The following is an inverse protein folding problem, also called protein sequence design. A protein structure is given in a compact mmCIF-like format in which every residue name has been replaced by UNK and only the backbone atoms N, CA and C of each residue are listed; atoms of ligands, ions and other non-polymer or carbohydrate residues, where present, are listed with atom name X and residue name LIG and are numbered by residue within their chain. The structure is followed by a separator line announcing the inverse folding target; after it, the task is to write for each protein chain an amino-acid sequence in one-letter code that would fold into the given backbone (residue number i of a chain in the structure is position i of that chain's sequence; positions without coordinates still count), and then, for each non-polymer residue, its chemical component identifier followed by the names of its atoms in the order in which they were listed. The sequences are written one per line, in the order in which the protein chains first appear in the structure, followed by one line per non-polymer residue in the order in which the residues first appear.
data_IF_363088968265
#
_entry.id   IF_363088968265
#
_cell.length_a   1.000
_cell.length_b   1.000
_cell.length_c   1.000
_cell.angle_alpha   90.00
_cell.angle_beta   90.00
_cell.angle_gamma   90.00
#
_symmetry.space_group_name_H-M   'P 1'
#
loop_
_entity.id
_entity.type
_entity.pdbx_description
1 polymer ?
#
# COMPACT_ATOMS: atom_id res chain seq x y z
N UNK A 1 10.25 -7.96 -1.68
CA UNK A 1 9.54 -6.99 -0.81
C UNK A 1 8.67 -5.83 -0.98
N UNK A 2 7.74 -5.09 -0.84
CA UNK A 2 6.94 -4.41 -1.34
C UNK A 2 6.40 -3.39 0.07
N UNK A 3 6.34 -3.66 1.41
CA UNK A 3 6.04 -2.48 2.02
C UNK A 3 7.31 -2.10 2.30
N UNK A 4 7.25 -0.82 2.69
CA UNK A 4 7.94 0.59 3.33
C UNK A 4 8.27 -0.13 4.86
N UNK A 5 9.35 0.44 5.83
CA UNK A 5 9.38 0.06 7.14
C UNK A 5 8.96 1.43 7.16
N UNK A 6 7.97 0.86 8.54
CA UNK A 6 7.49 2.05 9.41
C UNK A 6 7.59 2.10 10.96
N UNK A 7 7.74 3.15 11.66
CA UNK A 7 8.09 3.08 12.81
C UNK A 7 6.66 2.92 13.67
N UNK A 8 6.20 1.77 14.52
CA UNK A 8 5.37 2.43 15.75
C UNK A 8 5.95 2.42 17.08
N UNK A 9 5.01 3.67 17.37
CA UNK A 9 5.00 3.91 19.13
C UNK A 9 4.01 4.08 19.85
N UNK A 10 4.35 3.25 20.96
CA UNK A 10 2.68 3.50 22.10
C UNK A 10 3.45 3.52 23.57
N UNK A 11 2.62 3.93 24.07
CA UNK A 11 2.48 3.34 25.74
C UNK A 11 2.30 1.90 26.04
N UNK A 12 3.10 1.86 26.99
CA UNK A 12 2.41 0.39 28.41
C UNK A 12 3.07 0.39 29.53
N UNK A 13 2.35 1.21 30.16
CA UNK A 13 2.84 1.60 31.57
C UNK A 13 1.98 0.48 32.63
N UNK A 14 2.89 0.77 33.81
CA UNK A 14 2.47 -0.31 34.80
C UNK A 14 1.37 -1.64 34.33
N UNK A 15 2.33 -2.03 33.03
CA UNK A 15 1.23 -3.38 32.28
C UNK A 15 3.47 -4.18 32.43
N UNK A 16 3.27 -5.20 33.15
CA UNK A 16 4.55 -6.05 33.17
C UNK A 16 4.98 -6.21 32.03
N UNK A 17 5.30 -7.74 31.25
CA UNK A 17 5.62 -7.55 29.95
C UNK A 17 4.52 -7.81 28.98
N UNK A 18 4.97 -6.53 27.82
CA UNK A 18 4.20 -6.14 26.77
C UNK A 18 4.62 -6.59 25.43
N UNK A 19 3.76 -7.16 24.84
CA UNK A 19 4.03 -7.83 23.39
C UNK A 19 3.44 -7.08 22.36
N UNK A 20 3.88 -6.92 20.91
CA UNK A 20 2.80 -6.51 19.64
C UNK A 20 2.93 -7.42 18.94
N UNK A 21 1.13 -7.74 19.28
CA UNK A 21 0.40 -8.63 18.33
C UNK A 21 0.33 -8.44 16.51
N UNK A 22 0.33 -8.80 15.79
CA UNK A 22 0.04 -8.46 14.24
C UNK A 22 -0.80 -9.15 13.71
N UNK A 23 -1.91 -8.48 13.14
CA UNK A 23 -3.14 -9.26 11.87
C UNK A 23 -3.18 -8.95 10.89
N UNK A 24 -2.13 -9.41 9.69
CA UNK A 24 -2.59 -9.39 8.55
C UNK A 24 -4.17 -9.22 7.28
N UNK A 25 -3.93 -8.66 6.52
CA UNK A 25 -5.09 -8.63 5.93
C UNK A 25 -5.60 -10.30 5.75
N UNK A 26 -6.87 -10.32 6.53
CA UNK A 26 -7.82 -12.12 6.44
C UNK A 26 -7.09 -12.80 7.11
N UNK A 27 -6.40 -12.56 8.13
CA UNK A 27 -5.88 -13.21 9.23
C UNK A 27 -6.33 -13.08 10.48
N UNK A 28 -5.40 -13.92 11.49
CA UNK A 28 -5.97 -13.30 13.34
C UNK A 28 -4.79 -13.08 13.43
N UNK A 29 -5.17 -12.27 14.75
CA UNK A 29 -4.03 -11.84 15.91
C UNK A 29 -2.72 -12.84 16.28
N UNK A 30 -1.47 -12.45 16.19
CA UNK A 30 -0.69 -13.60 16.13
C UNK A 30 0.61 -12.45 17.10
N UNK A 31 1.16 -12.75 18.44
CA UNK A 31 2.24 -12.27 19.19
C UNK A 31 3.45 -12.68 18.08
N UNK A 32 4.13 -11.33 17.73
CA UNK A 32 5.13 -11.21 16.71
C UNK A 32 6.09 -10.90 17.46
N UNK A 33 6.39 -10.38 18.85
CA UNK A 33 7.32 -9.69 19.22
C UNK A 33 7.28 -9.57 20.87
N UNK A 34 8.25 -9.29 21.96
CA UNK A 34 8.01 -8.67 23.02
C UNK A 34 8.15 -6.97 22.31
N UNK A 35 7.59 -6.27 23.32
CA UNK A 35 8.33 -4.60 23.48
C UNK A 35 8.92 -4.56 24.61
N UNK A 36 9.59 -4.22 24.74
CA UNK A 36 11.06 -3.39 25.96
C UNK A 36 10.31 -1.77 26.27
N UNK A 37 8.81 -1.76 26.85
CA UNK A 37 8.76 0.01 27.26
C UNK A 37 10.21 0.73 27.69
N UNK A 38 10.35 1.71 27.73
CA UNK A 38 11.18 2.68 28.78
C UNK A 38 10.66 2.57 29.91
N UNK A 39 11.80 3.24 30.62
CA UNK A 39 11.16 4.07 32.63
C UNK A 39 9.84 4.79 31.97
N UNK A 40 8.66 4.92 32.33
CA UNK A 40 7.84 5.42 32.18
C UNK A 40 6.83 4.85 30.65
N UNK A 41 6.89 3.81 29.97
CA UNK A 41 5.91 2.92 29.49
C UNK A 41 6.03 3.10 28.12
N UNK A 42 7.05 4.31 27.42
CA UNK A 42 7.68 4.54 26.00
C UNK A 42 7.94 3.55 25.74
N UNK A 43 7.60 3.00 24.15
CA UNK A 43 8.16 2.01 23.58
C UNK A 43 8.18 2.70 21.77
N UNK A 44 8.91 2.12 21.21
CA UNK A 44 9.26 2.28 19.35
C UNK A 44 9.77 1.35 19.07
N UNK A 45 8.88 0.75 17.93
CA UNK A 45 9.42 -0.48 16.85
C UNK A 45 9.26 -0.44 15.27
N UNK A 46 10.05 -0.79 14.84
CA UNK A 46 10.20 -0.86 13.29
C UNK A 46 9.61 -1.89 12.89
N UNK A 47 8.21 -2.31 11.88
CA UNK A 47 7.71 -2.86 11.23
C UNK A 47 7.68 -3.10 9.41
N UNK A 48 7.81 -3.91 8.77
CA UNK A 48 7.83 -3.77 7.49
C UNK A 48 6.61 -4.55 6.77
N UNK A 49 5.34 -4.21 6.79
CA UNK A 49 4.19 -5.54 6.69
C UNK A 49 4.22 -5.31 5.21
N UNK A 50 4.28 -6.81 4.18
CA UNK A 50 4.26 -6.97 2.98
C UNK A 50 2.92 -6.80 2.43
N UNK A 51 1.77 -6.89 3.71
CA UNK A 51 0.50 -6.37 2.85
C UNK A 51 -0.29 -5.60 4.19
N UNK A 52 -1.52 -5.21 3.85
CA UNK A 52 -2.26 -3.83 4.95
C UNK A 52 -2.12 -4.96 6.20
N UNK A 53 -1.80 -4.42 7.76
CA UNK A 53 -1.68 -4.96 8.44
C UNK A 53 -1.90 -4.16 9.85
N UNK A 54 -2.74 -4.70 10.63
CA UNK A 54 -3.41 -4.17 11.82
C UNK A 54 -2.30 -4.91 12.50
N UNK A 55 -1.84 -3.82 13.65
CA UNK A 55 -0.67 -4.40 14.86
C UNK A 55 -1.39 -3.37 16.44
N UNK A 56 -1.54 -4.18 17.59
CA UNK A 56 -1.85 -4.07 18.87
C UNK A 56 -0.45 -4.43 19.70
N UNK A 57 -0.49 -3.47 21.24
CA UNK A 57 -0.34 -4.27 22.34
C UNK A 57 -1.01 -4.44 23.14
N UNK A 58 -0.55 -6.04 23.77
CA UNK A 58 -1.38 -6.53 24.63
C UNK A 58 0.23 -6.75 25.88
N UNK A 59 -0.66 -6.59 27.17
CA UNK A 59 0.06 -6.91 28.59
C UNK A 59 -0.81 -6.95 29.66
N UNK A 60 -0.52 -7.84 30.31
CA UNK A 60 -0.74 -8.01 31.61
C UNK A 60 -2.68 -8.49 31.61
N UNK A 61 -3.10 -9.20 30.15
CA UNK A 61 -4.47 -9.41 30.05
C UNK A 61 -5.23 -8.08 29.30
N UNK A 62 -4.22 -6.83 29.81
CA UNK A 62 -4.77 -6.00 28.89
C UNK A 62 -4.57 -5.85 27.48
N UNK A 63 -5.91 -5.61 26.53
CA UNK A 63 -5.14 -4.98 24.94
C UNK A 63 -5.54 -3.54 24.90
N UNK A 64 -4.22 -3.39 24.12
CA UNK A 64 -4.60 -1.45 23.41
C UNK A 64 -5.01 -1.66 22.21
N UNK A 65 -5.63 -0.61 21.59
CA UNK A 65 -6.44 0.11 20.43
C UNK A 65 -5.10 -0.45 18.97
N UNK A 66 -5.98 -1.12 18.05
CA UNK A 66 -5.22 -1.55 17.01
C UNK A 66 -4.86 -0.23 15.92
N UNK A 67 -3.79 -0.42 15.49
CA UNK A 67 -3.19 0.91 14.76
C UNK A 67 -3.14 0.26 13.20
N UNK A 68 -4.00 0.23 11.76
CA UNK A 68 -3.45 -0.15 11.15
C UNK A 68 -2.67 0.57 9.70
N UNK A 69 -1.55 0.01 9.26
CA UNK A 69 -0.85 0.04 8.66
C UNK A 69 -1.01 -0.25 7.12
N UNK A 70 -1.36 0.34 6.02
CA UNK A 70 -2.03 -0.01 4.58
C UNK A 70 -0.76 0.12 3.74
N UNK A 71 -0.57 -0.77 3.15
CA UNK A 71 0.32 -1.20 1.90
C UNK A 71 -0.45 -0.76 0.69
N UNK A 72 -0.14 -0.08 -0.08
CA UNK A 72 0.02 0.49 -1.34
C UNK A 72 0.16 -0.71 -2.13
N UNK A 73 -0.05 -0.37 -3.29
CA UNK A 73 0.42 -1.37 -4.76
C UNK A 73 1.38 -0.62 -5.02
N UNK A 74 2.63 -0.79 -5.35
CA UNK A 74 3.41 0.11 -6.16
C UNK A 74 3.17 0.25 -8.02
N UNK A 75 3.16 1.42 -8.10
CA UNK A 75 2.75 1.33 -9.83
C UNK A 75 4.03 1.88 -10.64
N UNK A 76 4.58 1.69 -11.51
CA UNK A 76 5.52 2.44 -12.26
C UNK A 76 4.37 2.55 -14.06
N UNK A 77 4.82 3.81 -14.30
CA UNK A 77 3.70 4.23 -15.08
C UNK A 77 4.87 5.43 -16.20
N UNK A 78 4.46 5.12 -17.85
CA UNK A 78 5.47 5.42 -18.48
C UNK A 78 4.77 5.45 -19.73
N UNK A 79 5.30 6.49 -20.91
CA UNK A 79 5.14 5.91 -22.79
C UNK A 79 6.04 5.78 -23.28
N UNK A 80 6.25 4.45 -23.66
CA UNK A 80 7.15 4.40 -24.62
C UNK A 80 6.96 5.56 -26.36
N UNK A 81 8.14 5.64 -26.70
CA UNK A 81 8.37 5.97 -27.64
C UNK A 81 7.42 6.08 -29.00
N UNK A 82 6.64 4.76 -28.91
CA UNK A 82 5.29 4.22 -29.57
C UNK A 82 3.99 4.89 -29.70
N UNK A 83 3.66 5.17 -28.51
CA UNK A 83 2.55 6.50 -27.99
C UNK A 83 1.73 5.42 -26.95
N UNK A 84 2.32 4.82 -27.03
CA UNK A 84 1.24 3.93 -25.92
C UNK A 84 1.68 3.58 -24.63
N UNK A 85 0.52 4.01 -23.63
CA UNK A 85 1.02 4.02 -22.46
C UNK A 85 0.90 2.63 -21.76
N UNK A 86 2.15 2.56 -20.90
CA UNK A 86 3.05 1.12 -20.41
C UNK A 86 3.11 1.62 -18.68
N UNK A 87 3.09 0.19 -18.01
CA UNK A 87 3.60 0.23 -16.58
C UNK A 87 3.71 -1.18 -15.96
N UNK A 88 3.77 -1.20 -14.90
CA UNK A 88 3.93 -2.31 -14.41
C UNK A 88 3.77 -1.81 -12.72
N UNK A 89 2.90 -3.08 -12.54
CA UNK A 89 2.62 -3.20 -10.40
C UNK A 89 3.19 -3.90 -9.60
N UNK A 90 3.46 -3.37 -8.39
CA UNK A 90 4.17 -4.32 -7.64
C UNK A 90 3.31 -4.50 -6.25
N UNK A 91 3.21 -5.74 -5.51
CA UNK A 91 3.17 -6.60 -6.48
C UNK A 91 2.90 -7.66 -7.78
N UNK A 92 3.66 -8.19 -8.90
CA UNK A 92 3.65 -8.84 -9.89
C UNK A 92 1.55 -9.50 -9.37
N UNK A 93 1.05 -9.98 -10.37
CA UNK A 93 -0.02 -10.38 -10.57
C UNK A 93 -0.73 -10.48 -11.44
N UNK A 94 -1.59 -11.65 -12.43
CA UNK A 94 -2.67 -11.42 -13.29
C UNK A 94 -4.11 -11.03 -12.54
N UNK A 95 -4.35 -10.04 -13.73
CA UNK A 95 -5.65 -9.48 -13.02
C UNK A 95 -5.89 -8.53 -12.72
N UNK A 96 -4.74 -7.71 -12.38
CA UNK A 96 -4.94 -6.54 -11.33
C UNK A 96 -5.80 -5.15 -12.18
N UNK A 97 -6.38 -4.75 -11.71
CA UNK A 97 -7.54 -3.69 -12.38
C UNK A 97 -6.57 -2.97 -12.38
N UNK A 98 -6.00 -1.78 -13.47
CA UNK A 98 -5.51 -0.49 -14.08
C UNK A 98 -6.67 0.25 -14.39
N UNK A 99 -6.61 1.36 -14.01
CA UNK A 99 -7.30 2.39 -14.77
C UNK A 99 -6.61 3.71 -15.00
N UNK A 100 -6.42 3.97 -16.28
CA UNK A 100 -5.89 5.21 -16.92
C UNK A 100 -6.76 6.04 -16.80
N UNK A 101 -6.31 7.09 -16.64
CA UNK A 101 -7.30 8.60 -16.03
C UNK A 101 -6.00 9.72 -16.52
N UNK A 102 -7.08 10.79 -17.11
CA UNK A 102 -6.42 11.72 -18.14
C UNK A 102 -6.98 13.37 -16.63
N UNK A 103 -6.07 14.24 -16.29
CA UNK A 103 -6.71 15.01 -15.31
C UNK A 103 -7.44 16.00 -16.66
N UNK A 104 -8.72 16.50 -15.82
CA UNK A 104 -9.48 17.46 -16.81
C UNK A 104 -8.91 19.00 -16.34
N UNK A 105 -8.96 20.15 -16.80
CA UNK A 105 -8.80 21.58 -16.49
C UNK A 105 -9.78 21.80 -14.97
N UNK A 106 -10.66 20.82 -14.84
CA UNK A 106 -11.20 21.71 -13.07
C UNK A 106 -10.09 20.42 -12.48
N UNK A 107 -9.30 20.65 -12.97
CA UNK A 107 -8.71 19.25 -11.58
C UNK A 107 -9.16 17.82 -11.46
N UNK A 108 -10.57 17.39 -11.88
CA UNK A 108 -10.74 16.04 -11.70
C UNK A 108 -10.43 15.00 -12.73
N UNK A 109 -9.91 13.74 -12.37
CA UNK A 109 -9.83 12.66 -13.30
C UNK A 109 -10.75 12.22 -14.05
N UNK A 110 -10.65 12.16 -15.04
CA UNK A 110 -11.54 11.04 -16.31
C UNK A 110 -10.91 9.64 -16.42
N UNK A 111 -11.38 8.44 -16.44
CA UNK A 111 -10.90 7.26 -17.02
C UNK A 111 -11.20 7.36 -18.28
N UNK A 112 -10.04 7.10 -19.09
CA UNK A 112 -9.83 6.69 -20.49
C UNK A 112 -9.89 5.42 -20.92
N UNK A 113 -9.46 4.31 -20.06
CA UNK A 113 -9.44 3.16 -20.29
C UNK A 113 -9.20 2.46 -19.06
N UNK A 114 -9.83 0.68 -18.98
CA UNK A 114 -9.23 0.19 -17.55
C UNK A 114 -8.75 -0.84 -18.60
N UNK A 115 -7.84 -1.58 -17.73
CA UNK A 115 -7.02 -2.71 -18.31
C UNK A 115 -6.74 -3.77 -17.10
N UNK A 116 -6.26 -4.62 -17.70
CA UNK A 116 -5.92 -5.85 -16.69
C UNK A 116 -4.24 -5.98 -16.54
N UNK A 117 -3.43 -6.62 -15.21
CA UNK A 117 -2.42 -6.59 -15.63
C UNK A 117 -2.03 -8.12 -16.17
N UNK A 118 -1.00 -8.73 -16.79
CA UNK A 118 -0.49 -9.97 -17.51
C UNK A 118 -0.21 -10.76 -16.01
N UNK A 119 0.85 -11.73 -16.08
CA UNK A 119 1.25 -12.49 -14.42
C UNK A 119 2.82 -11.85 -14.01
N UNK A 120 3.28 -11.37 -15.15
CA UNK A 120 4.51 -10.45 -14.99
C UNK A 120 3.74 -8.83 -13.87
N UNK A 121 2.69 -8.46 -13.72
CA UNK A 121 1.90 -7.63 -13.01
C UNK A 121 2.25 -5.75 -14.31
N UNK A 122 2.67 -6.42 -15.68
CA UNK A 122 2.74 -5.44 -16.68
C UNK A 122 1.20 -5.09 -17.35
N UNK A 123 1.33 -3.53 -17.76
CA UNK A 123 0.04 -3.48 -17.90
C UNK A 123 0.30 -2.11 -19.30
N UNK A 124 -0.66 -2.41 -20.54
CA UNK A 124 -0.41 -1.52 -21.60
C UNK A 124 -1.67 -1.01 -21.91
N UNK A 125 -2.42 -0.09 -22.26
CA UNK A 125 -3.30 0.39 -22.52
C UNK A 125 -3.47 1.64 -24.18
N UNK A 126 -4.44 1.48 -24.65
CA UNK A 126 -4.06 2.13 -26.22
C UNK A 126 -5.60 2.96 -25.58
N UNK A 127 -4.64 4.31 -25.67
CA UNK A 127 -5.62 5.64 -25.64
C UNK A 127 -4.84 6.49 -26.33
N UNK A 128 -6.14 7.22 -26.95
CA UNK A 128 -5.46 8.40 -27.53
C UNK A 128 -4.72 9.59 -27.24
N UNK A 129 -3.39 10.21 -27.30
CA UNK A 129 -2.43 10.61 -26.32
C UNK A 129 -2.78 12.27 -27.01
N UNK A 130 -2.89 12.91 -25.68
CA UNK A 130 -3.36 14.50 -26.03
C UNK A 130 -2.13 14.99 -24.67
N UNK A 131 -1.49 16.18 -24.79
CA UNK A 131 -0.71 16.96 -23.98
C UNK A 131 -1.94 16.85 -22.80
N UNK A 132 -0.74 16.89 -21.26
CA UNK A 132 -1.63 16.54 -20.34
C UNK A 132 -0.82 15.82 -19.08
N UNK A 133 -1.56 15.60 -18.25
CA UNK A 133 -1.59 14.55 -17.07
C UNK A 133 -2.56 13.07 -16.71
N UNK A 134 -1.75 12.25 -16.78
CA UNK A 134 -2.25 11.00 -16.91
C UNK A 134 -1.72 10.74 -15.51
N UNK A 135 -2.66 9.43 -15.19
CA UNK A 135 -2.59 8.83 -13.64
C UNK A 135 -3.13 6.84 -14.04
N UNK A 136 -1.80 6.38 -13.94
CA UNK A 136 -2.12 4.80 -13.85
C UNK A 136 -3.09 4.74 -12.35
N UNK A 137 -4.01 4.05 -11.81
CA UNK A 137 -4.49 3.94 -10.61
C UNK A 137 -4.78 2.16 -10.80
N UNK A 138 -3.98 1.36 -9.57
CA UNK A 138 -3.67 0.13 -10.06
C UNK A 138 -4.70 -0.39 -8.37
N UNK A 139 -5.84 -1.20 -8.40
CA UNK A 139 -5.92 -2.60 -7.16
C UNK A 139 -5.53 -3.73 -7.80
N UNK A 140 -5.18 -4.07 -6.58
CA UNK A 140 -4.76 -5.23 -6.17
C UNK A 140 -5.68 -6.40 -5.52
N UNK A 141 -6.46 -6.29 -4.11
CA UNK A 141 -7.44 -6.47 -3.71
C UNK A 141 -6.45 -7.53 -2.37
N UNK A 142 -6.90 -8.45 -1.62
CA UNK A 142 -6.25 -9.62 -1.42
C UNK A 142 -5.35 -8.63 0.10
N UNK A 143 -5.53 -7.08 0.21
CA UNK A 143 -5.03 -6.37 2.09
C UNK A 143 -3.77 -5.17 1.09
N UNK A 144 -3.93 -4.93 0.06
CA UNK A 144 -3.55 -3.95 -0.67
C UNK A 144 -4.16 -2.78 -0.96
N UNK A 145 -4.41 -1.32 -0.36
CA UNK A 145 -4.99 -0.43 -0.98
C UNK A 145 -3.91 0.03 -2.36
N UNK A 146 -5.14 0.87 -2.84
CA UNK A 146 -4.62 1.15 -4.46
C UNK A 146 -3.25 2.28 -4.89
N UNK A 147 -2.89 2.09 -5.70
CA UNK A 147 -1.36 2.32 -6.04
C UNK A 147 -1.94 3.44 -7.15
N UNK A 148 -0.97 4.67 -7.09
CA UNK A 148 -0.96 5.84 -8.47
C UNK A 148 0.51 5.79 -8.70
N UNK A 149 0.26 5.68 -10.26
CA UNK A 149 1.55 6.80 -10.73
C UNK A 149 1.10 8.12 -11.69
N UNK A 150 2.20 8.98 -11.77
CA UNK A 150 1.84 10.14 -12.72
C UNK A 150 2.59 9.97 -13.67
N UNK A 151 1.94 10.37 -15.10
CA UNK A 151 2.97 10.86 -16.56
C UNK A 151 2.43 12.42 -17.09
N UNK A 152 3.37 12.56 -17.17
CA UNK A 152 3.13 14.07 -18.33
C UNK A 152 3.22 13.97 -19.87
N UNK A 153 2.56 13.79 -20.32
CA UNK A 153 2.50 14.00 -21.75
C UNK A 153 2.64 15.28 -22.20
N UNK A 154 3.45 15.87 -23.10
CA UNK A 154 4.05 16.88 -23.49
C UNK A 154 3.79 17.33 -24.57
#
# INVERSE_FOLDING_TARGET
MFGAPVRLTGLARGVGTAYLERKPYGGSWARMREVAPALGGAWSTNVTPWRTTSYRVVAGGVTGTASRVLVAVRVGFHEPANGQLRGVIGPKRAGASVAIQKRRVDGTWKTLATVSTNADGEFAANVSLRAGTYRAVARLGGGYVAGYAYLRVT
#
